data_IF_857848241051
#
_entry.id   IF_857848241051
#
_cell.length_a   1.000
_cell.length_b   1.000
_cell.length_c   1.000
_cell.angle_alpha   90.00
_cell.angle_beta   90.00
_cell.angle_gamma   90.00
#
_symmetry.space_group_name_H-M   'P 1'
#
loop_
_entity.id
_entity.type
_entity.pdbx_description
1 polymer ?
#
# COMPACT_ATOMS: atom_id res chain seq x y z
N UNK A 1 0.10 24.69 -13.81
CA UNK A 1 0.08 24.57 -12.46
C UNK A 1 -0.44 23.02 -12.41
N UNK A 2 0.12 22.49 -11.17
CA UNK A 2 -0.29 20.91 -11.40
C UNK A 2 -1.65 20.72 -10.53
N UNK A 3 -2.69 20.54 -11.45
CA UNK A 3 -4.13 19.71 -10.95
C UNK A 3 -4.13 19.41 -9.99
N UNK A 4 -4.64 19.52 -8.70
CA UNK A 4 -5.36 18.60 -7.84
C UNK A 4 -6.41 17.63 -8.51
N UNK A 5 -5.74 16.37 -8.44
CA UNK A 5 -6.19 15.13 -8.76
C UNK A 5 -7.00 14.58 -7.13
N UNK A 6 -8.29 14.58 -7.09
CA UNK A 6 -9.50 14.28 -6.07
C UNK A 6 -9.59 12.99 -6.21
N UNK A 7 -9.10 11.67 -5.90
CA UNK A 7 -9.25 10.56 -5.95
C UNK A 7 -10.28 9.97 -5.31
N UNK A 8 -10.67 10.97 -3.74
CA UNK A 8 -11.96 10.28 -3.70
C UNK A 8 -13.29 10.42 -4.17
N UNK A 9 -13.35 11.10 -5.26
CA UNK A 9 -14.54 11.71 -6.27
C UNK A 9 -14.87 9.84 -6.84
N UNK A 10 -14.10 9.36 -7.34
CA UNK A 10 -13.69 8.32 -8.45
C UNK A 10 -14.80 7.30 -7.32
N UNK A 11 -14.69 7.58 -6.30
CA UNK A 11 -15.84 5.98 -5.56
C UNK A 11 -16.80 6.46 -5.72
N UNK A 12 -18.04 5.86 -6.00
CA UNK A 12 -19.62 5.71 -6.20
C UNK A 12 -20.25 5.10 -4.74
N UNK A 13 -20.06 6.15 -3.73
CA UNK A 13 -20.15 5.50 -2.25
C UNK A 13 -20.72 6.76 -2.13
N UNK A 14 -21.82 6.63 -0.53
CA UNK A 14 -21.91 7.65 -0.75
C UNK A 14 -21.34 7.99 1.28
N UNK A 15 -21.04 8.92 1.38
CA UNK A 15 -19.90 9.71 2.45
C UNK A 15 -21.15 9.30 3.80
N UNK A 16 -21.41 8.08 4.16
CA UNK A 16 -21.96 8.10 5.79
C UNK A 16 -21.19 8.57 6.88
N UNK A 17 -19.90 7.62 6.90
CA UNK A 17 -18.13 7.55 7.57
C UNK A 17 -17.82 9.02 7.94
N UNK A 18 -17.44 8.97 9.24
CA UNK A 18 -16.84 10.28 10.14
C UNK A 18 -15.87 9.89 10.79
N UNK A 19 -14.74 10.92 10.54
CA UNK A 19 -13.61 10.73 10.90
C UNK A 19 -12.96 12.14 11.41
N UNK A 20 -12.59 12.34 12.80
CA UNK A 20 -12.71 13.44 13.49
C UNK A 20 -11.15 13.34 14.72
N UNK A 21 -10.44 14.34 14.24
CA UNK A 21 -8.97 14.32 14.79
C UNK A 21 -8.98 16.08 15.42
N UNK A 22 -8.28 16.16 16.55
CA UNK A 22 -7.72 17.17 16.91
C UNK A 22 -6.38 17.05 16.70
N UNK A 23 -5.68 18.15 16.29
CA UNK A 23 -4.39 19.06 15.65
C UNK A 23 -3.78 20.09 16.39
N UNK A 24 -2.58 20.11 16.10
CA UNK A 24 -1.84 21.89 16.55
C UNK A 24 -2.38 22.44 15.69
N UNK A 25 -2.54 24.01 16.08
CA UNK A 25 -2.72 25.05 15.12
C UNK A 25 -1.72 25.37 13.80
N UNK A 26 -0.43 24.82 14.35
CA UNK A 26 0.53 25.10 12.96
C UNK A 26 -0.12 24.15 11.25
N UNK A 27 0.18 22.72 12.34
CA UNK A 27 -0.69 21.44 11.30
C UNK A 27 -2.19 22.65 10.39
N UNK A 28 -3.01 22.65 11.18
CA UNK A 28 -4.57 23.20 10.41
C UNK A 28 -4.21 24.17 9.44
N UNK A 29 -2.72 24.93 9.67
CA UNK A 29 -2.73 26.33 8.90
C UNK A 29 -1.96 25.89 7.64
N UNK A 30 -1.00 24.80 8.19
CA UNK A 30 -0.10 24.17 6.85
C UNK A 30 -1.44 23.30 5.86
N UNK A 31 -2.31 22.84 6.21
CA UNK A 31 -3.70 22.03 5.56
C UNK A 31 -4.05 23.35 4.82
N UNK A 32 -4.29 24.17 5.49
CA UNK A 32 -5.06 25.28 4.74
C UNK A 32 -4.71 25.87 3.69
N UNK A 33 -3.45 26.52 3.70
CA UNK A 33 -2.25 26.70 2.96
C UNK A 33 -2.33 26.09 1.61
N UNK A 34 -1.98 24.69 1.82
CA UNK A 34 -2.31 23.64 1.02
C UNK A 34 -3.39 23.20 0.05
N UNK A 35 -4.34 23.46 0.56
CA UNK A 35 -6.16 23.40 0.32
C UNK A 35 -6.13 24.85 -0.69
N UNK A 36 -5.79 25.91 -0.39
CA UNK A 36 -6.09 27.04 -0.90
C UNK A 36 -5.04 26.93 -2.26
N UNK A 37 -3.54 26.37 -2.59
CA UNK A 37 -3.10 26.55 -3.01
C UNK A 37 -3.26 25.59 -4.31
N UNK A 38 -4.35 24.53 -3.69
CA UNK A 38 -5.23 23.49 -4.71
C UNK A 38 -6.61 23.46 -5.27
N UNK A 39 -6.59 24.87 -4.90
CA UNK A 39 -8.26 25.62 -4.96
C UNK A 39 -9.30 24.45 -4.55
N UNK A 40 -9.26 24.04 -3.42
CA UNK A 40 -9.83 22.63 -2.70
C UNK A 40 -10.05 23.37 -1.31
N UNK A 41 -11.29 22.96 -0.53
CA UNK A 41 -11.43 23.18 0.94
C UNK A 41 -10.24 22.35 1.60
N UNK A 42 -10.25 22.14 2.67
CA UNK A 42 -9.70 21.71 3.84
C UNK A 42 -9.98 20.70 4.11
N UNK A 43 -11.28 20.22 3.54
CA UNK A 43 -11.40 18.48 4.50
C UNK A 43 -11.42 17.55 2.93
N UNK A 44 -11.53 18.46 2.10
CA UNK A 44 -11.44 17.48 0.83
C UNK A 44 -9.89 17.32 0.35
N UNK A 45 -9.39 18.62 0.54
CA UNK A 45 -7.52 18.10 0.70
C UNK A 45 -6.94 16.98 1.64
N UNK A 46 -7.33 17.05 2.81
CA UNK A 46 -7.10 16.35 3.82
C UNK A 46 -7.79 14.96 3.41
N UNK A 47 -8.43 14.43 2.97
CA UNK A 47 -9.43 13.08 2.73
C UNK A 47 -8.93 12.66 1.59
N UNK A 48 -8.51 13.35 0.71
CA UNK A 48 -7.60 13.26 -0.53
C UNK A 48 -6.53 11.82 -0.25
N UNK A 49 -5.67 13.61 0.68
CA UNK A 49 -4.11 13.12 1.03
C UNK A 49 -4.67 11.99 2.02
N UNK A 50 -4.93 11.31 3.20
CA UNK A 50 -5.10 10.93 3.53
C UNK A 50 -5.43 9.09 3.17
N UNK A 51 -6.06 9.74 2.15
CA UNK A 51 -6.53 8.40 0.99
C UNK A 51 -5.72 8.02 0.18
N UNK A 52 -4.92 8.52 -0.50
CA UNK A 52 -3.32 8.05 -1.15
C UNK A 52 -2.83 7.61 -0.55
N UNK A 53 -2.03 8.47 0.76
CA UNK A 53 -0.93 7.78 2.00
C UNK A 53 -1.96 6.65 2.07
N UNK A 54 -2.45 6.23 2.35
CA UNK A 54 -3.48 4.46 3.05
C UNK A 54 -2.90 3.63 1.41
N UNK A 55 -3.79 3.95 0.38
CA UNK A 55 -3.17 3.25 -0.52
C UNK A 55 -1.84 3.25 -0.81
N UNK A 56 -1.09 3.89 -0.90
CA UNK A 56 0.38 3.59 -0.93
C UNK A 56 1.34 2.84 -0.01
N UNK A 57 0.45 3.14 1.51
CA UNK A 57 1.04 2.22 2.41
C UNK A 57 0.85 0.94 2.31
N UNK A 58 -0.37 0.59 1.87
CA UNK A 58 -1.63 -1.11 1.74
C UNK A 58 -0.70 -1.56 0.39
N UNK A 59 -0.37 -0.85 -0.63
CA UNK A 59 0.66 -0.92 -1.93
C UNK A 59 1.80 -1.91 -1.52
N UNK A 60 2.37 -0.44 -0.89
CA UNK A 60 3.86 -1.45 -0.35
C UNK A 60 4.35 -2.59 0.83
N UNK A 61 3.31 -2.95 1.20
CA UNK A 61 3.11 -4.42 2.05
C UNK A 61 2.70 -4.87 1.11
N UNK A 62 1.57 -5.32 -0.01
CA UNK A 62 0.86 -6.44 -0.49
C UNK A 62 1.49 -6.63 -1.88
N UNK A 63 2.24 -5.20 -2.53
CA UNK A 63 2.55 -5.56 -3.69
C UNK A 63 4.56 -5.56 -3.26
N UNK A 64 4.67 -6.92 -4.08
CA UNK A 64 5.99 -7.40 -4.39
C UNK A 64 6.49 -6.70 -5.64
N UNK A 65 7.61 -5.68 -5.95
CA UNK A 65 7.81 -5.11 -7.07
C UNK A 65 9.35 -5.75 -7.66
N UNK A 66 9.14 -6.45 -8.42
CA UNK A 66 10.99 -7.38 -8.85
C UNK A 66 11.67 -6.15 -9.72
N UNK A 67 12.67 -5.94 -9.39
CA UNK A 67 13.77 -5.05 -10.06
C UNK A 67 13.49 -5.71 -11.83
N UNK A 68 13.95 -4.93 -12.62
CA UNK A 68 14.32 -5.65 -13.69
C UNK A 68 14.94 -6.62 -14.32
N UNK A 69 16.14 -6.97 -13.25
CA UNK A 69 17.53 -8.12 -13.07
C UNK A 69 16.81 -9.29 -13.04
N UNK A 70 15.65 -9.46 -12.05
CA UNK A 70 15.27 -10.22 -11.05
C UNK A 70 14.42 -11.14 -11.94
N UNK A 71 13.40 -10.04 -12.94
CA UNK A 71 12.21 -10.27 -14.00
C UNK A 71 12.46 -11.29 -14.55
N UNK A 72 13.25 -11.73 -15.15
CA UNK A 72 14.04 -12.99 -16.31
C UNK A 72 13.87 -14.30 -15.20
N UNK A 73 15.07 -14.35 -14.25
CA UNK A 73 14.87 -15.46 -13.20
C UNK A 73 13.63 -15.83 -12.62
N UNK A 74 12.59 -14.98 -12.24
CA UNK A 74 11.20 -15.10 -11.27
C UNK A 74 10.30 -15.94 -12.34
N UNK A 75 9.99 -15.52 -13.50
CA UNK A 75 9.16 -16.55 -15.13
C UNK A 75 9.79 -17.39 -15.14
N UNK A 76 11.30 -17.19 -15.46
CA UNK A 76 11.99 -19.13 -15.60
C UNK A 76 11.44 -19.62 -14.66
N UNK A 77 11.70 -19.37 -13.59
CA UNK A 77 10.85 -20.34 -12.28
C UNK A 77 9.46 -20.83 -12.19
N UNK A 78 8.36 -19.65 -12.72
CA UNK A 78 7.80 -20.28 -13.09
C UNK A 78 6.90 -21.20 -14.21
N UNK A 79 7.90 -21.09 -15.35
CA UNK A 79 7.29 -21.57 -16.43
C UNK A 79 8.37 -22.74 -16.69
N UNK A 80 9.13 -22.90 -15.55
CA UNK A 80 10.60 -24.33 -15.99
C UNK A 80 10.96 -24.42 -14.05
N UNK A 81 9.64 -24.70 -13.23
CA UNK A 81 9.49 -24.75 -12.00
C UNK A 81 10.88 -26.09 -12.00
N UNK A 82 12.09 -25.28 -10.73
CA UNK A 82 13.20 -25.98 -10.81
C UNK A 82 12.93 -27.09 -9.17
N UNK A 83 13.63 -28.47 -9.53
CA UNK A 83 13.32 -29.56 -8.86
C UNK A 83 13.74 -28.98 -7.31
N UNK A 84 13.26 -29.14 -6.16
CA UNK A 84 13.70 -29.35 -4.77
C UNK A 84 15.05 -29.07 -4.29
N UNK A 85 15.69 -28.33 -3.65
CA UNK A 85 17.15 -28.80 -3.34
C UNK A 85 16.96 -29.62 -1.86
N UNK A 86 17.96 -30.11 -1.69
CA UNK A 86 18.03 -31.01 -0.64
C UNK A 86 18.22 -30.43 0.44
N UNK A 87 18.31 -29.24 1.02
CA UNK A 87 18.21 -28.05 1.68
C UNK A 87 16.80 -28.15 2.00
N UNK A 88 16.38 -27.73 0.83
CA UNK A 88 14.69 -27.75 0.85
C UNK A 88 13.62 -28.97 1.43
N UNK A 89 14.51 -29.61 1.23
CA UNK A 89 13.49 -30.55 1.31
C UNK A 89 13.62 -31.76 2.64
N UNK A 90 15.02 -31.51 3.15
CA UNK A 90 15.42 -31.66 4.50
C UNK A 90 14.50 -30.48 5.97
N UNK A 91 14.50 -29.02 5.14
CA UNK A 91 13.84 -28.40 6.30
C UNK A 91 12.17 -28.86 5.97
N UNK A 92 11.40 -29.51 4.83
CA UNK A 92 10.47 -29.85 4.47
C UNK A 92 10.02 -30.97 5.97
N UNK A 93 10.92 -32.15 5.56
CA UNK A 93 10.94 -32.99 6.62
C UNK A 93 11.04 -32.61 8.03
N UNK A 94 11.99 -31.50 8.38
CA UNK A 94 11.78 -31.38 9.88
C UNK A 94 10.88 -30.22 10.41
N UNK A 95 10.05 -29.67 9.86
CA UNK A 95 8.75 -28.65 9.55
C UNK A 95 7.51 -29.73 10.21
N UNK A 96 7.69 -31.13 9.06
CA UNK A 96 6.58 -31.97 8.89
C UNK A 96 6.55 -32.78 10.69
N UNK A 97 7.97 -33.40 11.18
CA UNK A 97 7.65 -33.78 12.37
C UNK A 97 7.91 -32.74 13.14
N UNK A 98 8.22 -31.51 13.44
CA UNK A 98 7.86 -30.34 14.50
C UNK A 98 6.64 -30.20 14.93
N UNK A 99 5.17 -30.31 13.59
CA UNK A 99 4.07 -29.65 13.53
C UNK A 99 3.14 -30.92 14.01
N UNK A 100 3.75 -32.33 13.45
CA UNK A 100 3.11 -33.47 13.86
C UNK A 100 3.49 -34.03 15.56
N UNK A 101 4.22 -33.58 16.33
CA UNK A 101 4.70 -33.95 17.19
C UNK A 101 3.87 -33.12 18.38
N UNK A 102 2.61 -32.36 17.88
CA UNK A 102 1.95 -31.93 19.14
C UNK A 102 0.32 -32.62 19.44
#
# INVERSE_FOLDING_TARGET
MRTFHDTTKDIDERASERMNFRTKPHIKQAIKRAAALSGVDDSVFTMNAAYQSALETIAAHERTVLAPVDHAAFFDALDTPPQPTEKLKAAFARHKSRVLSK
#
